data_IF_651095173193
#
_entry.id   IF_651095173193
#
_cell.length_a   1.000
_cell.length_b   1.000
_cell.length_c   1.000
_cell.angle_alpha   90.00
_cell.angle_beta   90.00
_cell.angle_gamma   90.00
#
_symmetry.space_group_name_H-M   'P 1'
#
loop_
_entity.id
_entity.type
_entity.pdbx_description
1 polymer ?
#
# COMPACT_ATOMS: atom_id res chain seq x y z
N UNK A 1 10.54 23.58 -21.44
CA UNK A 1 9.96 22.76 -20.58
C UNK A 1 10.70 22.05 -19.24
N UNK A 2 11.03 22.86 -18.43
CA UNK A 2 12.25 22.62 -17.31
C UNK A 2 12.03 21.02 -17.23
N UNK A 3 12.65 20.08 -16.59
CA UNK A 3 12.74 18.98 -16.34
C UNK A 3 12.82 19.24 -14.69
N UNK A 4 11.40 18.54 -14.31
CA UNK A 4 11.01 18.24 -12.95
C UNK A 4 12.10 17.35 -11.92
N UNK A 5 13.03 18.56 -11.98
CA UNK A 5 14.19 17.24 -10.81
C UNK A 5 13.47 16.69 -9.79
N UNK A 6 12.76 15.67 -9.32
CA UNK A 6 12.77 15.22 -8.37
C UNK A 6 13.86 15.26 -7.39
N UNK A 7 14.49 16.29 -7.30
CA UNK A 7 15.55 16.69 -5.92
C UNK A 7 15.46 15.22 -5.35
N UNK A 8 17.27 14.45 -5.80
CA UNK A 8 17.48 13.49 -4.47
C UNK A 8 17.28 13.45 -3.48
N UNK A 9 16.76 12.97 -2.65
CA UNK A 9 16.45 12.55 -1.11
C UNK A 9 16.66 11.19 -1.31
N UNK A 10 17.67 10.72 -0.37
CA UNK A 10 18.02 9.75 -0.12
C UNK A 10 16.82 8.89 0.81
N UNK A 11 16.65 7.37 -0.01
CA UNK A 11 15.62 6.47 0.62
C UNK A 11 15.38 6.70 1.77
N UNK A 12 16.54 6.86 2.66
CA UNK A 12 16.35 6.80 4.57
C UNK A 12 15.50 7.98 4.94
N UNK A 13 15.46 8.75 3.90
CA UNK A 13 14.69 10.69 4.24
C UNK A 13 13.43 10.31 4.16
N UNK A 14 12.88 9.49 3.52
CA UNK A 14 11.46 9.87 2.61
C UNK A 14 10.82 8.02 3.50
N UNK A 15 11.31 7.73 4.20
CA UNK A 15 10.45 6.55 5.26
C UNK A 15 9.56 6.94 6.43
N UNK A 16 8.66 6.11 6.32
CA UNK A 16 7.48 6.65 6.95
C UNK A 16 7.79 5.82 8.76
N UNK A 17 7.44 6.90 9.53
CA UNK A 17 7.46 6.35 11.00
C UNK A 17 7.26 4.85 11.31
N UNK A 18 8.73 3.89 11.54
CA UNK A 18 8.54 2.83 11.99
C UNK A 18 7.28 2.13 12.72
N UNK A 19 7.60 2.93 13.62
CA UNK A 19 6.95 2.71 15.02
C UNK A 19 5.09 3.14 14.67
N UNK A 20 4.97 3.86 14.26
CA UNK A 20 3.33 4.21 14.40
C UNK A 20 2.96 3.11 12.95
N UNK A 21 3.67 2.97 11.72
CA UNK A 21 3.64 1.56 10.98
C UNK A 21 3.11 0.88 11.47
N UNK A 22 4.09 -0.05 12.09
CA UNK A 22 3.69 -1.19 13.17
C UNK A 22 2.87 -1.34 14.26
N UNK A 23 2.21 -0.37 14.86
CA UNK A 23 1.21 0.12 15.64
C UNK A 23 0.02 -0.10 14.76
N UNK A 24 -0.23 0.61 13.60
CA UNK A 24 -0.98 0.82 12.99
C UNK A 24 -1.51 -0.90 12.41
N UNK A 25 -0.64 -1.51 12.06
CA UNK A 25 -0.68 -3.01 11.22
C UNK A 25 -1.08 -4.24 13.13
N UNK A 26 -0.66 -3.38 13.86
CA UNK A 26 -1.32 -4.96 15.22
C UNK A 26 -2.86 -4.17 15.25
N UNK A 27 -2.90 -3.26 15.27
CA UNK A 27 -4.28 -2.49 15.30
C UNK A 27 -5.57 -3.00 14.40
N UNK A 28 -5.17 -3.09 13.27
CA UNK A 28 -5.20 -3.91 12.01
C UNK A 28 -5.66 -5.56 11.77
N UNK A 29 -5.05 -5.90 13.23
CA UNK A 29 -5.52 -7.56 13.63
C UNK A 29 -5.86 -8.62 14.98
N UNK A 30 -5.88 -9.48 15.02
CA UNK A 30 -6.73 -10.09 15.95
C UNK A 30 -5.61 -9.92 16.89
N UNK A 31 -6.19 -9.85 18.67
CA UNK A 31 -5.03 -9.39 19.48
C UNK A 31 -3.84 -10.71 19.41
N UNK A 32 -4.17 -11.67 19.24
CA UNK A 32 -3.43 -12.83 19.10
C UNK A 32 -2.44 -12.79 17.80
N UNK A 33 -2.84 -12.68 17.03
CA UNK A 33 -1.81 -12.57 15.74
C UNK A 33 -1.05 -11.77 15.87
N UNK A 34 0.33 -12.76 15.68
CA UNK A 34 1.70 -11.80 15.28
C UNK A 34 2.38 -11.63 14.15
N UNK A 35 2.58 -10.65 13.68
CA UNK A 35 3.15 -10.52 12.55
C UNK A 35 5.47 -10.23 12.74
N UNK A 36 5.55 -11.26 11.35
CA UNK A 36 7.09 -11.20 11.25
C UNK A 36 7.51 -9.89 11.26
N UNK A 37 8.80 -9.54 11.91
CA UNK A 37 9.42 -8.36 11.35
C UNK A 37 9.74 -8.10 10.26
N UNK A 38 9.92 -8.48 9.55
CA UNK A 38 10.09 -8.75 7.89
C UNK A 38 9.19 -8.59 7.07
N UNK A 39 8.06 -8.96 7.74
CA UNK A 39 6.80 -8.66 6.95
C UNK A 39 5.98 -7.05 7.25
N UNK A 40 6.50 -6.75 8.62
CA UNK A 40 5.98 -5.39 8.68
C UNK A 40 6.88 -4.31 8.11
N UNK A 41 8.08 -4.48 7.93
CA UNK A 41 9.06 -3.38 7.07
C UNK A 41 8.69 -3.88 5.53
N UNK A 42 8.45 -4.84 5.12
CA UNK A 42 7.92 -4.92 3.61
C UNK A 42 6.67 -4.26 3.76
N UNK A 43 5.83 -4.29 4.29
CA UNK A 43 4.66 -3.36 4.43
C UNK A 43 4.90 -2.13 4.16
N UNK A 44 5.70 -1.63 5.04
CA UNK A 44 6.07 -0.16 5.54
C UNK A 44 6.69 0.04 4.14
N UNK A 45 7.81 -0.81 3.13
CA UNK A 45 8.31 0.09 2.08
C UNK A 45 7.18 -0.22 0.82
N UNK A 46 6.02 -1.01 0.87
CA UNK A 46 4.96 -1.23 0.46
C UNK A 46 4.26 -0.22 0.62
N UNK A 47 3.66 0.74 1.58
CA UNK A 47 3.24 1.92 1.75
C UNK A 47 3.69 3.59 0.71
N UNK A 48 5.13 3.33 1.51
CA UNK A 48 6.33 4.45 0.53
C UNK A 48 5.94 4.48 -0.97
N UNK A 49 5.93 3.10 -1.22
CA UNK A 49 6.13 3.15 -3.10
C UNK A 49 4.69 3.28 -3.31
N UNK A 50 3.40 3.21 -2.72
CA UNK A 50 1.91 3.21 -2.99
C UNK A 50 2.09 5.14 -3.18
N UNK A 51 2.96 5.39 -1.93
CA UNK A 51 2.73 7.27 -2.09
C UNK A 51 3.06 7.87 -3.26
N UNK A 52 4.17 6.93 -3.80
CA UNK A 52 5.00 7.51 -5.30
C UNK A 52 4.10 6.92 -6.27
N UNK A 53 3.30 6.10 -6.28
CA UNK A 53 2.85 5.30 -7.46
C UNK A 53 1.10 6.27 -7.22
N UNK A 54 0.77 6.84 -6.59
CA UNK A 54 -0.39 7.47 -6.42
C UNK A 54 0.03 9.37 -6.79
N UNK A 55 0.90 9.47 -6.08
CA UNK A 55 1.88 10.92 -6.74
C UNK A 55 1.93 10.37 -8.25
N UNK A 56 2.53 9.88 -8.56
CA UNK A 56 2.70 9.93 -10.23
C UNK A 56 1.80 9.84 -11.14
N UNK A 57 0.89 9.26 -10.46
CA UNK A 57 -0.86 8.92 -11.48
C UNK A 57 -1.10 10.23 -11.31
N UNK A 58 -1.48 10.54 -10.29
CA UNK A 58 -1.87 12.14 -9.83
C UNK A 58 -1.61 13.29 -10.95
N UNK A 59 -0.48 13.14 -11.04
CA UNK A 59 0.16 14.31 -11.82
C UNK A 59 0.38 14.02 -13.30
N UNK A 60 0.02 12.69 -13.69
CA UNK A 60 -0.30 11.91 -14.84
C UNK A 60 -1.77 12.82 -15.34
N UNK A 61 -2.66 12.63 -14.70
CA UNK A 61 -4.12 12.94 -14.89
C UNK A 61 -4.22 14.38 -15.15
N UNK A 62 -3.00 15.04 -13.85
CA UNK A 62 -3.32 16.77 -14.06
C UNK A 62 -2.64 16.91 -15.24
N UNK A 63 -1.29 16.40 -16.14
CA UNK A 63 -1.06 17.06 -17.15
C UNK A 63 -1.96 16.55 -18.52
N UNK A 64 -2.39 15.73 -18.28
CA UNK A 64 -3.52 15.18 -19.31
C UNK A 64 -4.51 16.14 -19.59
N UNK A 65 -5.02 16.78 -18.44
CA UNK A 65 -5.95 17.50 -18.44
C UNK A 65 -5.38 19.05 -18.62
N UNK A 66 -4.12 19.11 -18.80
CA UNK A 66 -3.46 20.57 -19.10
C UNK A 66 -3.35 21.51 -18.30
N UNK A 67 -3.61 21.26 -16.86
CA UNK A 67 -3.60 21.89 -15.31
C UNK A 67 -1.79 21.39 -15.06
N UNK A 68 -1.36 22.66 -14.19
CA UNK A 68 0.07 22.90 -13.57
C UNK A 68 -0.14 22.73 -11.94
N UNK A 69 -1.43 22.12 -11.32
CA UNK A 69 -1.84 22.16 -9.98
C UNK A 69 -2.47 21.12 -9.75
N UNK A 70 -2.00 19.81 -8.95
CA UNK A 70 -2.87 18.95 -8.68
C UNK A 70 -4.50 19.23 -7.65
N UNK A 71 -5.33 18.94 -8.35
CA UNK A 71 -6.38 19.08 -7.30
C UNK A 71 -7.05 17.19 -7.07
N UNK A 72 -7.80 17.74 -5.99
CA UNK A 72 -8.38 16.58 -5.26
C UNK A 72 -8.91 15.34 -6.37
N UNK A 73 -9.77 16.11 -7.73
CA UNK A 73 -10.16 14.88 -8.61
C UNK A 73 -9.42 14.12 -9.48
N UNK A 74 -7.92 14.41 -9.69
CA UNK A 74 -7.16 13.67 -10.09
C UNK A 74 -6.54 12.76 -9.18
N UNK A 75 -6.28 13.11 -8.17
CA UNK A 75 -6.17 11.64 -6.87
C UNK A 75 -7.06 10.73 -6.94
N UNK A 76 -8.02 11.12 -6.95
CA UNK A 76 -9.58 9.99 -7.01
C UNK A 76 -9.46 9.00 -7.92
N UNK A 77 -9.31 10.08 -9.60
CA UNK A 77 -8.95 9.69 -10.73
C UNK A 77 -7.65 8.48 -11.04
N UNK A 78 -6.19 8.94 -10.28
CA UNK A 78 -5.56 8.15 -10.34
C UNK A 78 -5.54 6.65 -9.21
N UNK A 79 -6.20 6.78 -7.83
CA UNK A 79 -6.60 5.49 -7.04
C UNK A 79 -7.38 4.85 -7.91
N UNK A 80 -8.35 5.52 -8.77
CA UNK A 80 -9.20 4.26 -9.41
C UNK A 80 -8.59 3.71 -10.52
N UNK A 81 -7.28 4.06 -10.92
CA UNK A 81 -6.52 3.33 -11.56
C UNK A 81 -5.35 2.49 -11.32
N UNK A 82 -4.99 2.92 -10.10
CA UNK A 82 -4.09 2.08 -9.31
C UNK A 82 -4.53 1.02 -8.51
N UNK A 83 -5.79 1.16 -7.67
CA UNK A 83 -6.73 -0.19 -7.17
C UNK A 83 -6.18 -1.51 -7.93
N UNK A 84 -6.19 -1.53 -9.72
CA UNK A 84 -6.19 -2.90 -10.02
C UNK A 84 -4.81 -3.52 -10.02
N UNK A 85 -3.92 -2.19 -10.00
CA UNK A 85 -2.34 -2.82 -9.06
C UNK A 85 -2.39 -2.51 -7.78
N UNK A 86 -2.81 -2.52 -6.95
CA UNK A 86 -2.75 -2.52 -5.52
C UNK A 86 -3.36 -3.65 -5.38
N UNK A 87 -4.49 -4.44 -5.96
CA UNK A 87 -5.03 -5.24 -5.43
C UNK A 87 -4.01 -6.67 -5.97
N UNK A 88 -3.35 -6.63 -6.66
CA UNK A 88 -2.54 -7.75 -6.96
C UNK A 88 -1.09 -7.98 -6.23
N UNK A 89 -0.88 -6.76 -5.07
CA UNK A 89 0.11 -6.21 -4.36
C UNK A 89 -0.52 -6.92 -3.16
N UNK A 90 -1.65 -7.04 -2.71
CA UNK A 90 -2.64 -7.54 -1.56
C UNK A 90 -3.01 -8.99 -2.01
N UNK A 91 -2.62 -9.21 -3.01
CA UNK A 91 -2.83 -10.85 -3.47
C UNK A 91 -1.54 -11.16 -3.44
N UNK A 92 -0.07 -10.95 -3.85
CA UNK A 92 0.65 -10.92 -2.91
C UNK A 92 1.58 -11.35 -2.07
N UNK A 93 0.69 -10.27 -0.84
CA UNK A 93 0.96 -10.19 0.28
C UNK A 93 -0.10 -11.23 1.48
N UNK A 94 -1.12 -11.64 1.18
CA UNK A 94 -1.78 -12.60 0.65
C UNK A 94 -1.32 -14.05 1.26
N UNK A 95 -0.54 -14.65 -0.36
CA UNK A 95 0.36 -15.30 -0.85
C UNK A 95 1.27 -15.68 -0.14
N UNK A 96 2.16 -14.56 0.61
CA UNK A 96 3.08 -14.59 1.99
C UNK A 96 2.96 -14.60 3.20
N UNK A 97 1.21 -14.31 3.40
CA UNK A 97 0.65 -14.44 5.11
C UNK A 97 0.55 -15.94 5.06
N UNK A 98 0.10 -16.42 4.11
CA UNK A 98 -0.38 -18.06 3.82
C UNK A 98 0.37 -19.37 4.04
N UNK A 99 1.88 -18.45 3.27
CA UNK A 99 3.24 -19.08 3.41
C UNK A 99 4.04 -19.07 4.68
N UNK A 100 3.91 -17.96 5.43
CA UNK A 100 4.76 -17.59 6.93
C UNK A 100 4.16 -18.66 8.12
N UNK A 101 2.60 -19.00 8.26
CA UNK A 101 2.48 -19.65 9.23
C UNK A 101 1.28 -21.09 8.63
N UNK A 102 2.14 -21.70 10.19
CA UNK A 102 1.84 -23.27 9.87
C UNK A 102 0.83 -23.41 9.93
N UNK A 103 -0.35 -24.14 9.58
CA UNK A 103 -1.17 -24.89 9.52
C UNK A 103 -2.70 -25.09 10.27
N UNK A 104 -2.34 -24.03 11.37
CA UNK A 104 -3.56 -23.70 12.47
C UNK A 104 -4.58 -22.27 12.14
N UNK A 105 -4.52 -21.82 11.00
CA UNK A 105 -5.25 -20.46 10.74
C UNK A 105 -6.09 -20.44 9.40
N UNK A 106 -5.78 -21.82 8.80
CA UNK A 106 -6.57 -22.29 7.30
C UNK A 106 -8.39 -22.24 7.55
N UNK A 107 -9.17 -22.47 8.71
CA UNK A 107 -10.51 -22.48 8.79
C UNK A 107 -10.66 -20.91 8.62
N UNK A 108 -10.10 -20.10 9.15
CA UNK A 108 -10.44 -18.73 9.58
C UNK A 108 -10.57 -17.72 8.16
N UNK A 109 -9.92 -17.71 7.42
CA UNK A 109 -9.50 -16.81 5.97
C UNK A 109 -10.13 -17.31 5.47
N UNK A 110 -10.99 -18.83 5.23
CA UNK A 110 -11.81 -18.93 4.42
C UNK A 110 -13.25 -18.61 4.67
N UNK A 111 -13.74 -18.52 5.99
CA UNK A 111 -14.84 -18.31 7.04
C UNK A 111 -14.79 -16.84 6.60
N UNK A 112 -14.07 -15.36 6.85
CA UNK A 112 -14.45 -14.45 6.98
C UNK A 112 -14.35 -13.68 5.27
N UNK A 113 -13.85 -14.74 4.06
CA UNK A 113 -13.69 -14.17 2.91
C UNK A 113 -15.16 -14.30 2.44
N UNK A 114 -15.87 -15.56 2.49
CA UNK A 114 -17.08 -15.89 2.07
C UNK A 114 -18.09 -14.51 2.91
N UNK A 115 -18.32 -14.42 3.72
CA UNK A 115 -19.20 -13.78 4.66
C UNK A 115 -18.66 -12.28 3.75
N UNK A 116 -17.95 -11.37 3.42
CA UNK A 116 -17.90 -10.51 3.09
C UNK A 116 -18.26 -9.97 1.29
N UNK A 117 -18.87 -11.53 1.24
CA UNK A 117 -18.96 -11.47 -0.37
C UNK A 117 -20.55 -11.59 -0.46
N UNK A 118 -21.69 -11.60 0.15
CA UNK A 118 -23.05 -12.06 0.73
C UNK A 118 -23.03 -10.53 1.17
#
# INVERSE_FOLDING_TARGET
MEPMDIVGKSKEDVSLPKSTMFKIIKEMLPPDVRVARDTQDLLVECCVEFINLVSSESNEVCNREDKKTIAPEHVLKALEKVRTRFLALVSTLRKFMLHTNSTSLRPWIHLKVVNLAV
#
